data_IF_159850970533
#
_entry.id   IF_159850970533
#
_cell.length_a   1.000
_cell.length_b   1.000
_cell.length_c   1.000
_cell.angle_alpha   90.00
_cell.angle_beta   90.00
_cell.angle_gamma   90.00
#
_symmetry.space_group_name_H-M   'P 1'
#
loop_
_entity.id
_entity.type
_entity.pdbx_description
1 polymer ?
#
# COMPACT_ATOMS: atom_id res chain seq x y z
N UNK A 1 -20.64 34.84 1.81
CA UNK A 1 -20.58 33.20 0.88
C UNK A 1 -20.27 32.76 2.42
N UNK A 2 -21.29 31.44 2.56
CA UNK A 2 -20.70 30.55 3.41
C UNK A 2 -19.70 29.69 2.40
N UNK A 3 -18.66 29.50 3.69
CA UNK A 3 -17.85 28.62 3.29
C UNK A 3 -18.36 27.29 3.08
N UNK A 4 -18.20 26.82 2.07
CA UNK A 4 -18.65 25.15 1.87
C UNK A 4 -17.71 24.67 2.97
N UNK A 5 -18.09 23.69 3.66
CA UNK A 5 -17.20 22.57 4.63
C UNK A 5 -16.76 21.46 3.28
N UNK A 6 -15.62 21.87 2.97
CA UNK A 6 -15.12 20.25 2.14
C UNK A 6 -15.47 19.37 3.10
N UNK A 7 -16.25 18.37 3.02
CA UNK A 7 -16.37 17.02 3.45
C UNK A 7 -14.62 16.45 3.18
N UNK A 8 -13.81 16.29 4.01
CA UNK A 8 -12.47 15.62 4.09
C UNK A 8 -12.91 13.88 4.03
N UNK A 9 -12.25 13.18 2.76
CA UNK A 9 -12.66 11.84 2.59
C UNK A 9 -11.72 11.15 3.90
N UNK A 10 -12.66 10.21 4.11
CA UNK A 10 -11.34 9.22 5.30
C UNK A 10 -11.06 7.91 4.74
N UNK A 11 -10.01 7.87 5.11
CA UNK A 11 -9.59 6.34 4.70
C UNK A 11 -8.92 5.98 5.99
N UNK A 12 -8.48 4.54 5.47
CA UNK A 12 -7.86 3.63 6.61
C UNK A 12 -6.50 3.30 6.29
N UNK A 13 -5.40 3.21 6.54
CA UNK A 13 -4.22 2.65 6.38
C UNK A 13 -4.18 1.54 6.82
N UNK A 14 -3.33 0.80 6.02
CA UNK A 14 -3.10 -0.85 6.52
C UNK A 14 -2.09 -1.79 6.02
N UNK A 15 -1.08 -2.17 7.22
CA UNK A 15 0.35 -2.47 6.38
C UNK A 15 1.01 -0.97 6.60
N UNK A 16 0.31 -0.12 7.60
CA UNK A 16 0.83 1.09 7.33
C UNK A 16 2.22 1.87 7.20
N UNK A 17 3.30 0.88 7.54
CA UNK A 17 4.77 1.05 7.62
C UNK A 17 4.96 2.32 8.33
N UNK A 18 5.69 3.26 7.71
CA UNK A 18 6.10 4.60 8.59
C UNK A 18 5.30 5.63 8.15
N UNK A 19 4.44 5.05 7.28
CA UNK A 19 3.14 6.06 7.11
C UNK A 19 3.13 7.10 5.88
N UNK A 20 3.44 5.98 4.76
CA UNK A 20 3.78 6.56 3.29
C UNK A 20 2.82 6.88 2.90
N UNK A 21 1.17 6.11 3.02
CA UNK A 21 0.17 6.27 2.20
C UNK A 21 -0.63 7.01 2.94
N UNK A 22 -0.68 7.94 4.33
CA UNK A 22 -0.39 8.56 5.26
C UNK A 22 -0.25 9.96 4.79
N UNK A 23 0.90 10.02 4.80
CA UNK A 23 1.76 11.39 4.04
C UNK A 23 1.12 11.56 2.64
N UNK A 24 0.90 10.80 1.55
CA UNK A 24 0.34 11.13 0.18
C UNK A 24 -1.25 11.83 0.44
N UNK A 25 -2.04 11.27 1.07
CA UNK A 25 -3.24 11.27 0.96
C UNK A 25 -3.88 12.66 1.57
N UNK A 26 -3.31 12.61 3.66
CA UNK A 26 -3.32 13.77 3.52
C UNK A 26 -2.93 15.27 3.16
N UNK A 27 -2.36 15.11 2.23
CA UNK A 27 -2.19 16.13 1.48
C UNK A 27 -3.47 16.83 0.54
N UNK A 28 -4.32 15.93 0.36
CA UNK A 28 -5.13 15.97 -0.92
C UNK A 28 -6.66 15.97 -0.05
N UNK A 29 -7.01 16.66 0.88
CA UNK A 29 -7.86 16.52 1.79
C UNK A 29 -9.19 15.58 1.64
N UNK A 30 -8.17 14.50 2.31
CA UNK A 30 -8.31 13.02 2.88
C UNK A 30 -7.81 13.20 4.84
N UNK A 31 -8.89 12.49 5.49
CA UNK A 31 -8.02 12.02 6.77
C UNK A 31 -7.74 10.83 7.44
N UNK A 32 -7.07 10.31 7.99
CA UNK A 32 -6.51 9.02 8.42
C UNK A 32 -7.66 8.76 9.54
N UNK A 33 -8.43 7.86 9.43
CA UNK A 33 -9.15 7.43 10.41
C UNK A 33 -9.00 6.62 11.21
N UNK A 34 -7.89 5.37 10.78
CA UNK A 34 -7.70 4.34 11.13
C UNK A 34 -6.70 4.06 10.57
N UNK A 35 -5.55 3.08 11.02
CA UNK A 35 -4.04 2.82 10.96
C UNK A 35 -3.74 1.46 11.27
N UNK A 36 -2.99 0.52 10.73
CA UNK A 36 -2.55 -0.65 11.30
C UNK A 36 -1.12 -1.28 10.91
N UNK A 37 -0.19 -1.43 11.51
CA UNK A 37 0.64 -2.12 11.24
C UNK A 37 1.86 -2.68 13.10
N UNK A 38 2.31 -3.52 12.69
CA UNK A 38 2.47 -4.70 13.66
C UNK A 38 3.95 -4.69 13.80
N UNK A 39 4.88 -4.23 12.73
CA UNK A 39 6.54 -4.25 13.17
C UNK A 39 6.46 -3.02 14.00
N UNK A 40 7.47 -3.44 15.42
CA UNK A 40 7.58 -2.72 16.11
C UNK A 40 8.18 -1.30 15.78
N UNK A 41 9.38 -1.47 15.13
CA UNK A 41 9.71 0.03 14.73
C UNK A 41 9.33 0.25 13.58
N UNK A 42 8.91 0.25 12.46
CA UNK A 42 7.59 1.14 11.87
C UNK A 42 6.62 2.28 12.54
N UNK A 43 6.16 1.21 13.96
CA UNK A 43 5.23 1.97 15.14
C UNK A 43 5.65 3.18 15.30
N UNK A 44 7.04 2.95 16.15
CA UNK A 44 7.75 3.96 16.52
C UNK A 44 7.58 4.83 15.69
N UNK A 45 8.36 4.73 14.29
CA UNK A 45 8.23 5.90 13.28
C UNK A 45 7.06 6.15 13.15
N UNK A 46 6.45 5.43 13.31
CA UNK A 46 4.79 6.40 12.42
C UNK A 46 4.37 6.89 13.45
N UNK A 47 4.50 6.57 15.18
CA UNK A 47 4.00 8.05 16.42
C UNK A 47 4.96 8.46 16.10
N UNK A 48 5.90 8.84 15.78
CA UNK A 48 6.53 9.87 15.93
C UNK A 48 6.83 11.02 15.21
N UNK A 49 5.77 10.68 13.67
CA UNK A 49 5.86 11.36 12.34
C UNK A 49 4.08 12.13 12.50
N UNK A 50 3.06 11.48 13.17
CA UNK A 50 1.62 11.23 13.70
C UNK A 50 1.43 11.66 14.65
N UNK A 51 1.92 11.21 15.61
CA UNK A 51 1.68 11.58 17.54
C UNK A 51 0.14 10.35 17.31
N UNK A 52 0.21 9.34 16.38
CA UNK A 52 -0.86 8.37 17.15
C UNK A 52 -0.22 6.63 16.65
N UNK A 53 -0.59 5.96 17.35
CA UNK A 53 -0.08 4.30 17.37
C UNK A 53 -1.27 3.57 16.53
N UNK A 54 -0.71 2.68 15.42
CA UNK A 54 -1.11 2.08 14.76
C UNK A 54 -2.05 1.15 15.95
N UNK A 55 -3.04 0.66 15.02
CA UNK A 55 -3.31 -0.54 15.76
C UNK A 55 -2.28 -1.84 15.13
N UNK A 56 -2.31 -2.62 16.48
CA UNK A 56 -1.26 -3.97 15.86
C UNK A 56 -1.43 -4.93 14.81
N UNK A 57 -1.68 -5.99 15.30
CA UNK A 57 -2.22 -7.32 14.42
C UNK A 57 -3.20 -7.38 13.94
N UNK A 58 -3.41 -7.57 12.11
CA UNK A 58 -4.82 -7.14 11.48
C UNK A 58 -5.85 -8.49 11.62
N UNK A 59 -4.98 -9.88 11.81
CA UNK A 59 -5.47 -10.60 12.28
C UNK A 59 -6.90 -10.40 13.43
N UNK A 60 -6.18 -9.70 14.42
CA UNK A 60 -7.09 -9.37 16.19
C UNK A 60 -8.38 -8.32 15.60
N UNK A 61 -8.01 -7.82 14.38
CA UNK A 61 -9.47 -6.32 14.08
C UNK A 61 -10.33 -6.99 13.89
N UNK A 62 -11.53 -6.71 14.89
CA UNK A 62 -12.83 -6.86 14.57
C UNK A 62 -13.25 -5.37 13.87
N UNK A 63 -13.58 -6.06 12.64
CA UNK A 63 -13.70 -5.28 11.25
C UNK A 63 -15.44 -4.59 11.40
N UNK A 64 -16.20 -4.85 12.25
CA UNK A 64 -17.48 -4.21 12.89
C UNK A 64 -17.17 -2.90 13.57
N UNK A 65 -15.79 -2.79 14.25
CA UNK A 65 -15.70 -1.88 15.22
C UNK A 65 -14.85 -0.57 14.13
N UNK A 66 -14.51 -0.86 12.94
CA UNK A 66 -14.25 0.20 12.01
C UNK A 66 -15.61 1.27 11.85
N UNK A 67 -15.37 2.72 11.96
CA UNK A 67 -16.25 3.33 11.61
C UNK A 67 -15.81 3.41 10.03
N UNK A 68 -17.20 3.94 9.57
CA UNK A 68 -17.30 4.26 8.07
C UNK A 68 -16.05 4.68 7.08
N UNK A 69 -15.77 4.63 5.96
CA UNK A 69 -14.26 4.91 5.29
C UNK A 69 -14.56 5.11 4.39
N UNK A 70 -13.99 6.00 3.37
CA UNK A 70 -14.16 6.28 1.95
C UNK A 70 -13.04 5.52 1.32
N UNK A 71 -11.90 5.34 1.70
CA UNK A 71 -10.56 4.42 0.46
C UNK A 71 -9.92 3.97 1.85
N UNK A 72 -9.60 2.49 1.02
CA UNK A 72 -9.08 1.95 1.66
C UNK A 72 -7.56 1.91 1.12
N UNK A 73 -6.12 1.76 2.04
CA UNK A 73 -4.95 1.79 1.90
C UNK A 73 -4.44 0.58 2.36
N UNK A 74 -3.33 0.10 1.37
CA UNK A 74 -2.63 -1.05 1.73
C UNK A 74 -1.63 -1.54 1.10
N UNK A 75 -0.44 -1.22 2.17
CA UNK A 75 0.94 -1.86 1.52
C UNK A 75 0.89 -3.18 2.07
N UNK A 76 0.85 -4.37 1.60
CA UNK A 76 0.69 -5.99 2.06
C UNK A 76 2.21 -6.69 1.62
N UNK A 77 2.98 -7.11 2.21
CA UNK A 77 3.46 -8.16 2.08
C UNK A 77 2.96 -9.53 0.90
N UNK A 78 3.87 -9.35 0.00
CA UNK A 78 3.96 -10.53 -0.59
C UNK A 78 4.15 -12.31 -0.16
N UNK A 79 2.97 -13.10 -0.07
CA UNK A 79 3.40 -14.25 0.48
C UNK A 79 2.57 -15.06 -0.26
N UNK A 80 2.80 -16.22 -0.17
CA UNK A 80 2.45 -17.51 -0.94
C UNK A 80 0.83 -17.86 -0.74
N UNK A 81 -0.13 -17.99 -1.99
CA UNK A 81 -1.04 -18.48 -1.89
C UNK A 81 -1.13 -19.54 -1.81
N UNK A 82 -1.95 -20.09 -0.93
CA UNK A 82 -2.33 -21.90 -0.95
C UNK A 82 -3.83 -21.92 -1.24
N UNK A 83 -3.86 -22.94 -2.34
CA UNK A 83 -4.73 -23.12 -2.80
C UNK A 83 -6.14 -23.56 -1.60
N UNK A 84 -5.82 -23.93 -0.94
CA UNK A 84 -6.83 -23.98 0.38
C UNK A 84 -7.76 -22.90 0.24
N UNK A 85 -7.11 -21.68 0.56
CA UNK A 85 -7.50 -20.31 0.73
C UNK A 85 -8.49 -20.19 -0.66
N UNK A 86 -8.35 -20.63 -1.62
CA UNK A 86 -8.86 -20.17 -3.28
C UNK A 86 -10.14 -21.02 -3.27
N UNK A 87 -10.22 -21.74 -3.36
CA UNK A 87 -11.43 -23.06 -3.54
C UNK A 87 -12.44 -23.00 -2.55
N UNK A 88 -12.14 -22.66 -1.50
CA UNK A 88 -13.18 -22.87 -0.48
C UNK A 88 -13.93 -21.43 -0.13
N UNK A 89 -13.67 -20.60 -0.86
CA UNK A 89 -13.96 -19.13 -0.66
C UNK A 89 -14.18 -18.71 0.25
N UNK A 90 -14.45 -17.48 0.92
CA UNK A 90 -14.73 -16.55 1.96
C UNK A 90 -14.81 -17.66 3.36
N UNK A 91 -15.16 -18.96 3.19
CA UNK A 91 -15.47 -19.82 4.18
C UNK A 91 -14.56 -19.95 5.42
N UNK A 92 -13.26 -20.54 5.07
CA UNK A 92 -12.16 -20.38 5.94
C UNK A 92 -11.23 -19.58 6.09
N UNK A 93 -10.87 -18.91 7.16
CA UNK A 93 -9.32 -18.37 8.15
C UNK A 93 -8.88 -18.94 7.52
N UNK A 94 -7.98 -19.26 6.81
CA UNK A 94 -6.58 -19.51 6.14
C UNK A 94 -5.89 -18.43 7.16
N UNK A 95 -5.22 -19.06 8.22
CA UNK A 95 -4.65 -18.34 8.80
C UNK A 95 -2.93 -17.99 8.19
N UNK A 96 -3.06 -17.00 7.59
CA UNK A 96 -1.64 -16.52 6.79
C UNK A 96 -1.34 -15.83 5.57
N UNK A 97 -2.65 -15.58 4.94
CA UNK A 97 -2.76 -14.51 4.18
C UNK A 97 -3.87 -13.57 4.48
N UNK A 98 -2.70 -12.10 3.93
CA UNK A 98 -3.15 -11.03 4.81
C UNK A 98 -3.76 -10.21 3.58
N UNK A 99 -3.87 -10.72 2.22
CA UNK A 99 -4.42 -10.19 1.69
C UNK A 99 -6.03 -10.49 1.54
N UNK A 100 -6.39 -11.62 2.22
CA UNK A 100 -7.73 -12.08 2.37
C UNK A 100 -8.14 -11.47 3.43
N UNK A 101 -7.39 -10.83 4.79
CA UNK A 101 -7.96 -9.94 5.49
C UNK A 101 -8.51 -8.57 4.93
N UNK A 102 -7.36 -7.89 4.01
CA UNK A 102 -7.93 -6.21 3.24
C UNK A 102 -9.26 -7.25 2.15
N UNK A 103 -9.48 -8.35 1.73
CA UNK A 103 -10.69 -8.43 1.19
C UNK A 103 -12.29 -8.45 1.86
N UNK A 104 -11.49 -9.01 3.20
CA UNK A 104 -12.79 -9.17 4.12
C UNK A 104 -13.20 -8.44 4.23
N UNK A 105 -12.44 -7.36 4.94
CA UNK A 105 -12.99 -5.63 4.67
C UNK A 105 -13.58 -4.85 3.82
N UNK A 106 -12.89 -5.14 2.41
CA UNK A 106 -13.50 -4.50 1.10
C UNK A 106 -14.65 -5.09 0.85
N UNK A 107 -15.22 -6.74 1.80
CA UNK A 107 -16.31 -7.12 0.97
C UNK A 107 -17.32 -6.62 2.34
N UNK A 108 -17.05 -6.36 3.55
CA UNK A 108 -18.22 -5.55 4.91
C UNK A 108 -18.55 -4.39 4.44
N UNK A 109 -17.05 -3.06 4.58
CA UNK A 109 -17.04 -2.26 4.28
C UNK A 109 -17.66 -1.22 3.21
N UNK A 110 -17.21 -2.00 2.41
CA UNK A 110 -17.48 -1.69 0.61
C UNK A 110 -17.83 0.06 0.59
N UNK A 111 -16.14 0.53 1.05
CA UNK A 111 -15.30 1.90 0.43
C UNK A 111 -15.37 1.82 -0.94
N UNK A 112 -15.86 3.38 -1.04
CA UNK A 112 -15.85 4.03 -2.39
C UNK A 112 -14.88 3.33 -3.53
N UNK A 113 -13.24 3.42 -3.09
CA UNK A 113 -12.06 3.37 -3.51
C UNK A 113 -11.10 2.76 -2.65
N UNK A 114 -10.14 2.20 -3.51
CA UNK A 114 -8.86 1.43 -2.40
C UNK A 114 -7.82 1.79 -3.73
N UNK A 115 -6.58 1.52 -2.48
CA UNK A 115 -5.49 1.13 -2.92
C UNK A 115 -4.26 0.55 -2.68
N UNK A 116 -3.58 -0.44 -3.44
CA UNK A 116 -3.77 -1.49 -3.12
C UNK A 116 -1.79 -1.70 -3.44
N UNK A 117 -0.60 -1.82 -2.74
CA UNK A 117 0.57 -1.47 -3.03
C UNK A 117 1.12 -3.20 -2.69
N UNK A 118 2.02 -3.76 -3.89
CA UNK A 118 3.10 -4.71 -3.36
C UNK A 118 4.34 -4.56 -4.75
N UNK A 119 4.75 -5.48 -4.13
CA UNK A 119 6.12 -5.75 -5.21
C UNK A 119 5.93 -6.11 -6.77
N UNK A 120 7.05 -5.57 -7.44
CA UNK A 120 6.85 -5.66 -8.72
C UNK A 120 7.01 -7.20 -9.15
N UNK A 121 7.64 -8.24 -8.40
CA UNK A 121 7.86 -9.33 -8.71
C UNK A 121 6.56 -9.86 -8.72
N UNK A 122 6.14 -9.70 -8.48
CA UNK A 122 4.39 -10.07 -8.11
C UNK A 122 3.94 -10.13 -9.55
N UNK A 123 3.87 -9.32 -10.53
CA UNK A 123 3.67 -9.69 -12.15
C UNK A 123 4.17 -11.04 -12.44
N UNK A 124 5.63 -11.60 -12.32
CA UNK A 124 5.91 -12.95 -12.41
C UNK A 124 5.32 -14.44 -11.45
N UNK A 125 4.74 -14.14 -10.13
CA UNK A 125 4.78 -14.53 -9.31
C UNK A 125 3.66 -15.83 -9.66
N UNK A 126 3.22 -16.96 -9.97
CA UNK A 126 2.58 -18.29 -10.03
C UNK A 126 2.22 -18.65 -8.15
N UNK A 127 0.99 -19.12 -8.29
CA UNK A 127 0.92 -19.99 -7.02
C UNK A 127 0.22 -21.12 -8.03
N UNK A 128 1.02 -22.45 -8.26
CA UNK A 128 0.10 -23.62 -8.39
C UNK A 128 -0.17 -23.26 -10.38
N UNK A 129 0.45 -22.64 -10.77
CA UNK A 129 0.60 -22.58 -12.46
C UNK A 129 -0.62 -21.52 -12.64
N UNK A 130 -0.94 -21.10 -11.72
CA UNK A 130 -1.97 -19.73 -11.88
C UNK A 130 -1.17 -18.20 -11.47
N UNK A 131 -1.39 -17.27 -12.36
CA UNK A 131 -0.90 -16.33 -12.13
C UNK A 131 -1.40 -15.65 -10.74
N UNK A 132 -0.61 -15.00 -9.74
CA UNK A 132 -1.01 -14.71 -8.05
C UNK A 132 -2.10 -13.15 -8.57
N UNK A 133 -1.19 -12.24 -9.39
CA UNK A 133 -2.08 -10.92 -9.66
C UNK A 133 -3.52 -11.43 -10.40
N UNK A 134 -3.58 -12.34 -10.99
CA UNK A 134 -4.61 -12.35 -12.11
C UNK A 134 -5.84 -12.65 -10.89
N UNK A 135 -5.45 -13.91 -9.88
CA UNK A 135 -6.40 -14.28 -8.61
C UNK A 135 -7.04 -13.23 -7.96
N UNK A 136 -5.69 -12.13 -7.73
CA UNK A 136 -6.08 -11.07 -6.54
C UNK A 136 -7.00 -10.22 -7.31
N UNK A 137 -7.18 -10.26 -8.96
CA UNK A 137 -7.90 -9.09 -9.59
C UNK A 137 -9.32 -9.80 -9.72
N UNK A 138 -9.05 -11.14 -9.60
CA UNK A 138 -10.67 -11.89 -10.40
C UNK A 138 -11.43 -11.47 -8.59
N UNK A 139 -10.61 -11.97 -7.47
CA UNK A 139 -11.10 -11.77 -5.80
C UNK A 139 -11.58 -10.47 -6.01
N UNK A 140 -11.06 -8.94 -6.16
CA UNK A 140 -11.47 -7.71 -5.79
C UNK A 140 -12.25 -7.29 -7.01
N UNK A 141 -12.76 -7.72 -8.08
CA UNK A 141 -13.71 -7.56 -8.90
C UNK A 141 -15.22 -8.33 -8.51
N UNK A 142 -14.66 -9.57 -8.14
CA UNK A 142 -15.84 -10.55 -7.74
C UNK A 142 -16.71 -9.28 -6.52
N UNK A 143 -15.88 -8.82 -5.77
CA UNK A 143 -16.41 -7.40 -5.13
C UNK A 143 -17.65 -6.37 -5.57
N UNK A 144 -17.75 -6.26 -6.74
CA UNK A 144 -17.72 -5.26 -7.73
C UNK A 144 -17.36 -3.93 -7.73
N UNK A 145 -15.54 -4.21 -7.43
CA UNK A 145 -14.98 -3.16 -8.27
C UNK A 145 -14.87 -3.16 -9.16
N UNK A 146 -14.27 -1.80 -10.36
CA UNK A 146 -13.52 -1.72 -10.86
C UNK A 146 -11.97 -1.81 -10.76
N UNK A 147 -11.14 -2.63 -11.26
CA UNK A 147 -9.69 -2.94 -10.62
C UNK A 147 -8.77 -2.15 -11.97
N UNK A 148 -7.97 -1.41 -12.12
CA UNK A 148 -7.10 -0.94 -12.62
C UNK A 148 -5.44 -1.42 -12.00
N UNK A 149 -5.05 -1.66 -12.83
CA UNK A 149 -3.36 -2.18 -12.85
C UNK A 149 -2.05 -1.19 -13.05
N UNK A 150 -1.42 -0.18 -12.34
CA UNK A 150 -0.02 -0.02 -12.74
C UNK A 150 1.03 0.02 -12.28
N UNK A 151 2.16 -0.33 -13.09
CA UNK A 151 3.67 -0.16 -12.33
C UNK A 151 4.24 1.04 -12.31
N UNK A 152 4.36 1.50 -11.17
CA UNK A 152 5.21 3.10 -10.61
C UNK A 152 6.43 3.16 -9.86
N UNK A 153 6.70 3.50 -10.74
CA UNK A 153 9.12 3.82 -10.32
C UNK A 153 9.20 5.27 -9.35
N UNK A 154 9.20 4.90 -7.88
CA UNK A 154 9.32 6.21 -7.39
C UNK A 154 10.42 7.34 -8.03
N UNK A 155 11.44 6.98 -8.90
CA UNK A 155 12.42 7.63 -9.63
C UNK A 155 11.78 8.87 -10.57
N UNK A 156 10.53 8.28 -11.19
CA UNK A 156 9.87 8.94 -12.13
C UNK A 156 9.13 10.11 -11.83
N UNK A 157 8.98 10.03 -10.25
CA UNK A 157 8.13 11.16 -9.60
C UNK A 157 8.89 12.25 -8.48
N UNK A 158 10.27 12.08 -9.00
CA UNK A 158 11.76 12.94 -8.30
C UNK A 158 11.84 12.25 -6.74
N UNK A 159 11.85 11.25 -6.70
CA UNK A 159 12.70 10.27 -6.01
C UNK A 159 13.80 9.79 -6.08
N UNK A 160 15.19 9.71 -5.63
CA UNK A 160 16.46 9.41 -6.03
C UNK A 160 16.46 8.18 -5.70
N UNK A 161 15.70 7.16 -6.16
CA UNK A 161 15.34 5.76 -5.69
C UNK A 161 14.51 5.09 -6.95
N UNK A 162 15.20 4.09 -7.21
CA UNK A 162 14.69 3.47 -7.96
C UNK A 162 13.68 2.21 -7.39
N UNK A 163 12.26 2.24 -7.46
CA UNK A 163 11.34 1.46 -6.58
C UNK A 163 10.00 0.80 -7.06
N UNK A 164 10.23 -0.09 -7.98
CA UNK A 164 9.08 0.07 -8.77
C UNK A 164 8.06 -0.86 -7.84
N UNK A 165 7.03 -0.50 -8.02
CA UNK A 165 5.92 -1.04 -7.32
C UNK A 165 4.59 -1.34 -7.70
N UNK A 166 3.78 -2.50 -7.85
CA UNK A 166 2.24 -2.67 -8.70
C UNK A 166 1.46 -2.35 -7.86
N UNK A 167 0.61 -1.43 -8.12
CA UNK A 167 -0.52 -0.75 -7.29
C UNK A 167 -1.53 -1.49 -8.40
N UNK A 168 -2.90 -1.73 -7.74
CA UNK A 168 -3.88 -1.69 -7.73
C UNK A 168 -4.91 -0.52 -7.25
N UNK A 169 -5.74 -0.21 -8.07
CA UNK A 169 -6.75 1.12 -7.77
C UNK A 169 -7.85 0.67 -8.04
N UNK A 170 -8.95 0.56 -7.41
CA UNK A 170 -10.23 0.14 -7.40
C UNK A 170 -11.36 1.00 -6.87
N UNK A 171 -12.53 1.22 -7.63
CA UNK A 171 -13.53 1.88 -7.59
C UNK A 171 -15.06 1.16 -7.55
N UNK A 172 -16.01 1.04 -6.94
CA UNK A 172 -16.74 0.42 -6.44
C UNK A 172 -18.11 0.86 -7.44
N UNK A 173 -18.07 -0.16 -8.36
CA UNK A 173 -19.15 -0.11 -9.77
C UNK A 173 -20.64 0.80 -8.83
N UNK A 174 -21.33 0.31 -8.26
CA UNK A 174 -22.23 1.13 -7.59
C UNK A 174 -22.14 2.60 -7.21
N UNK A 175 -21.07 3.10 -6.84
CA UNK A 175 -21.27 4.13 -6.75
C UNK A 175 -20.34 5.64 -8.16
N UNK A 176 -20.44 4.92 -8.98
CA UNK A 176 -20.49 5.50 -10.25
C UNK A 176 -21.42 4.77 -11.09
N UNK A 177 -21.58 6.05 -12.00
CA UNK A 177 -22.59 5.67 -13.07
C UNK A 177 -22.50 5.30 -14.22
N UNK A 178 -20.89 5.43 -14.38
CA UNK A 178 -19.89 4.88 -15.89
C UNK A 178 -18.41 4.50 -15.20
N UNK A 179 -18.27 3.32 -16.28
CA UNK A 179 -16.69 3.84 -15.92
C UNK A 179 -15.36 4.59 -15.21
N UNK A 180 -14.83 4.79 -14.21
CA UNK A 180 -13.94 5.77 -13.91
C UNK A 180 -12.82 6.40 -14.95
N UNK A 181 -12.33 5.82 -15.89
CA UNK A 181 -11.60 6.03 -17.13
C UNK A 181 -10.61 6.46 -16.27
N UNK A 182 -10.21 5.36 -15.06
CA UNK A 182 -8.72 6.15 -14.37
C UNK A 182 -7.32 5.83 -14.55
N UNK A 183 -6.85 6.70 -14.92
CA UNK A 183 -5.27 6.74 -15.42
C UNK A 183 -4.10 6.65 -14.92
N UNK A 184 -3.05 5.92 -14.63
CA UNK A 184 -1.82 6.29 -13.99
C UNK A 184 -1.33 7.19 -14.24
N UNK A 185 -0.64 8.01 -13.00
CA UNK A 185 0.22 8.92 -13.14
C UNK A 185 1.63 8.81 -14.26
N UNK A 186 1.79 9.54 -15.51
CA UNK A 186 3.24 9.13 -16.01
C UNK A 186 4.43 10.29 -15.08
N UNK A 187 4.56 9.90 -14.11
CA UNK A 187 5.51 10.79 -13.28
C UNK A 187 6.34 11.80 -14.11
N UNK A 188 7.28 12.85 -13.84
CA UNK A 188 7.54 13.74 -14.42
C UNK A 188 9.21 13.34 -15.51
N UNK A 189 9.43 12.27 -15.23
CA UNK A 189 10.83 11.85 -15.34
C UNK A 189 11.68 12.92 -15.14
N UNK A 190 11.74 13.99 -14.43
CA UNK A 190 12.62 14.85 -13.93
C UNK A 190 14.06 13.83 -13.00
N UNK A 191 15.03 13.79 -13.54
CA UNK A 191 15.74 12.57 -12.59
C UNK A 191 16.07 13.76 -11.40
N UNK A 192 16.72 13.05 -9.92
CA UNK A 192 16.68 13.01 -9.39
C UNK A 192 18.15 12.36 -8.56
N UNK A 193 19.07 12.62 -7.94
CA UNK A 193 20.25 11.97 -7.67
C UNK A 193 20.29 11.96 -6.31
N UNK A 194 20.78 10.92 -5.99
CA UNK A 194 21.23 10.77 -3.97
C UNK A 194 22.37 11.99 -3.90
N UNK A 195 22.92 12.37 -4.79
CA UNK A 195 23.72 14.05 -4.14
C UNK A 195 22.83 14.97 -4.13
N UNK A 196 21.82 15.15 -5.11
CA UNK A 196 20.89 16.56 -4.25
C UNK A 196 19.89 16.05 -3.20
N UNK A 197 20.25 15.48 -2.47
CA UNK A 197 19.33 14.76 -0.99
C UNK A 197 20.46 14.47 0.37
N UNK A 198 21.90 14.46 0.17
CA UNK A 198 22.89 14.56 1.13
C UNK A 198 22.81 15.91 1.91
N UNK A 199 22.91 15.11 3.01
CA UNK A 199 23.35 16.40 3.96
C UNK A 199 25.11 17.02 3.85
N UNK A 200 25.41 18.13 3.55
CA UNK A 200 26.75 18.49 3.31
C UNK A 200 27.81 18.50 3.99
N UNK A 201 27.21 18.35 5.40
CA UNK A 201 27.79 17.96 6.84
C UNK A 201 27.54 17.47 7.99
N UNK A 202 27.28 15.81 6.76
CA UNK A 202 27.46 14.33 8.30
C UNK A 202 28.83 13.95 8.54
N UNK A 203 28.25 15.01 10.17
CA UNK A 203 29.38 14.52 10.75
C UNK A 203 28.96 13.56 11.57
N UNK A 204 29.80 12.22 12.00
CA UNK A 204 29.35 11.45 13.68
C UNK A 204 28.34 9.92 12.43
N UNK A 205 28.33 10.11 11.39
CA UNK A 205 28.19 9.20 10.69
C UNK A 205 29.02 7.84 9.91
N UNK A 206 29.36 6.68 10.95
CA UNK A 206 30.60 5.96 9.94
C UNK A 206 29.50 4.44 9.82
N UNK A 207 29.79 3.71 8.19
CA UNK A 207 29.48 2.62 8.27
C UNK A 207 30.80 1.93 8.98
N UNK A 208 30.13 0.54 9.47
CA UNK A 208 31.21 -0.69 9.44
C UNK A 208 32.30 -1.08 8.71
N UNK A 209 33.46 -1.16 8.67
CA UNK A 209 34.22 -1.44 8.03
C UNK A 209 33.93 -2.96 7.53
N UNK A 210 32.98 -3.73 7.82
CA UNK A 210 32.35 -4.84 6.67
C UNK A 210 31.42 -4.23 6.11
N UNK A 211 30.25 -3.48 6.61
CA UNK A 211 29.69 -2.79 5.16
C UNK A 211 30.50 -1.88 4.24
N UNK A 212 31.56 -1.16 4.52
CA UNK A 212 32.27 -0.37 3.38
C UNK A 212 32.85 -1.65 2.22
N UNK A 213 33.26 -2.62 2.92
CA UNK A 213 33.81 -3.70 2.10
C UNK A 213 33.03 -4.64 1.79
N UNK A 214 31.76 -4.64 2.05
CA UNK A 214 30.72 -5.48 1.42
C UNK A 214 30.06 -4.64 0.19
N UNK A 215 29.94 -3.35 0.48
CA UNK A 215 29.37 -2.55 -0.84
C UNK A 215 30.21 -1.59 -1.49
N UNK A 216 31.29 -1.37 -0.98
CA UNK A 216 32.54 -0.57 -2.31
C UNK A 216 32.90 -1.58 -3.21
N UNK A 217 33.41 -3.06 -2.96
CA UNK A 217 33.78 -4.09 -3.44
C UNK A 217 33.04 -4.75 -4.60
N UNK A 218 31.79 -4.23 -4.45
CA UNK A 218 30.86 -4.95 -5.73
C UNK A 218 30.59 -4.47 -6.89
N UNK A 219 31.03 -3.02 -7.05
CA UNK A 219 31.02 -2.49 -7.69
C UNK A 219 31.85 -2.48 -9.30
N UNK A 220 32.75 -3.14 -9.14
CA UNK A 220 33.71 -3.99 -10.45
C UNK A 220 33.48 -5.07 -10.96
N UNK A 221 32.44 -5.34 -11.68
CA UNK A 221 31.85 -6.42 -12.53
C UNK A 221 30.77 -5.54 -13.82
#
# INVERSE_FOLDING_TARGET
>A
LPRKIIQKYKFIDLFAGIGGFRLGLERNFSECSFSCEWDKYAVETYFANFGEKPFGDINKLNIDSLEDFHILTAGFPCQPFSKIGLRQGFKHKTQGNLFFNIVEILKRKKPISFILENVSGLIHHKSENQSTLEIMCEALKELGYEVNLGLVDAADFGVPQHRRRIFFVGFLKSEFNKPTNFVFPKGNKEKKYIKDILEKDAEGYSISEYLQKSYIYKDSY
#
